data_IF_516967865673
#
_entry.id   IF_516967865673
#
_cell.length_a   1.000
_cell.length_b   1.000
_cell.length_c   1.000
_cell.angle_alpha   90.00
_cell.angle_beta   90.00
_cell.angle_gamma   90.00
#
_symmetry.space_group_name_H-M   'P 1'
#
loop_
_entity.id
_entity.type
_entity.pdbx_description
1 polymer ?
#
# COMPACT_ATOMS: atom_id res chain seq x y z
N UNK A 1 19.21 -1.97 9.11
CA UNK A 1 18.03 -2.99 8.78
C UNK A 1 19.13 -3.66 7.25
N UNK A 2 19.19 -4.76 7.05
CA UNK A 2 19.12 -5.63 5.92
C UNK A 2 18.38 -5.41 4.49
N UNK A 3 19.12 -4.29 3.58
CA UNK A 3 18.33 -4.13 2.62
C UNK A 3 18.25 -5.44 1.58
N UNK A 4 17.63 -6.60 2.00
CA UNK A 4 17.99 -7.63 1.54
C UNK A 4 16.72 -7.59 0.13
N UNK A 5 16.13 -6.83 -0.01
CA UNK A 5 15.43 -6.28 -1.73
C UNK A 5 15.42 -5.65 -2.01
N UNK A 6 16.16 -4.48 -2.04
CA UNK A 6 16.93 -3.65 -2.59
C UNK A 6 16.75 -3.79 -4.27
N UNK A 7 15.93 -2.41 -4.79
CA UNK A 7 16.40 -2.61 -6.01
C UNK A 7 14.86 -3.55 -7.07
N UNK A 8 14.27 -4.55 -5.85
CA UNK A 8 13.11 -5.07 -5.90
C UNK A 8 11.99 -3.84 -6.19
N UNK A 9 11.46 -3.92 -7.19
CA UNK A 9 9.59 -3.31 -6.81
C UNK A 9 8.31 -4.28 -6.63
N UNK A 10 7.90 -4.03 -5.68
CA UNK A 10 6.57 -4.68 -5.70
C UNK A 10 5.16 -3.86 -5.94
N UNK A 11 4.41 -3.99 -6.90
CA UNK A 11 2.98 -3.60 -6.94
C UNK A 11 2.14 -4.39 -5.62
N UNK A 12 1.35 -3.70 -4.52
CA UNK A 12 0.54 -4.11 -3.81
C UNK A 12 -0.67 -4.03 -3.92
N UNK A 13 -1.54 -4.90 -4.88
CA UNK A 13 -2.96 -5.08 -4.29
C UNK A 13 -3.62 -5.77 -3.32
N UNK A 14 -3.79 -4.78 -2.65
CA UNK A 14 -4.11 -5.35 -0.93
C UNK A 14 -4.51 -4.11 -0.10
N UNK A 15 -5.76 -4.79 0.48
CA UNK A 15 -6.18 -4.08 1.82
C UNK A 15 -6.74 -4.56 2.82
N UNK A 16 -7.55 -3.89 3.69
CA UNK A 16 -7.43 -4.13 5.80
C UNK A 16 -5.84 -4.40 6.42
N UNK A 17 -5.62 -5.65 6.62
CA UNK A 17 -4.82 -6.01 7.29
C UNK A 17 -3.31 -6.91 7.21
N UNK A 18 -3.95 -8.06 6.64
CA UNK A 18 -2.83 -9.02 6.68
C UNK A 18 -2.06 -8.60 5.54
N UNK A 19 -2.69 -8.56 4.05
CA UNK A 19 -1.67 -8.49 3.31
C UNK A 19 -0.67 -6.88 3.28
N UNK A 20 -1.40 -6.20 4.29
CA UNK A 20 -0.88 -4.48 4.48
C UNK A 20 0.39 -4.95 5.64
N UNK A 21 0.46 -5.84 6.16
CA UNK A 21 1.28 -6.29 7.27
C UNK A 21 2.57 -6.88 6.58
N UNK A 22 2.02 -7.90 5.35
CA UNK A 22 2.82 -8.62 4.55
C UNK A 22 4.34 -7.63 3.84
N UNK A 23 3.53 -6.67 3.14
CA UNK A 23 3.71 -6.08 2.01
C UNK A 23 4.48 -4.78 3.02
N UNK A 24 4.45 -4.61 4.15
CA UNK A 24 5.35 -3.43 4.58
C UNK A 24 6.26 -3.78 5.23
N UNK A 25 6.34 -5.26 5.61
CA UNK A 25 7.37 -6.13 5.93
C UNK A 25 8.57 -6.11 4.67
N UNK A 26 7.79 -6.22 3.45
CA UNK A 26 8.96 -5.90 2.22
C UNK A 26 9.68 -4.61 1.81
N UNK A 27 8.44 -3.83 2.18
CA UNK A 27 9.40 -2.20 3.02
C UNK A 27 10.56 -1.75 3.62
N UNK A 28 9.81 -2.45 4.87
CA UNK A 28 11.41 -2.89 6.08
C UNK A 28 12.59 -3.15 5.29
N UNK A 29 12.29 -4.22 4.55
CA UNK A 29 13.65 -5.19 3.76
C UNK A 29 14.08 -4.30 2.56
N UNK A 30 14.12 -2.94 2.06
CA UNK A 30 14.28 -2.24 1.26
C UNK A 30 13.62 -2.62 -0.20
N UNK A 31 12.62 -3.18 -0.45
CA UNK A 31 11.74 -2.99 -1.66
C UNK A 31 11.46 -1.82 -1.84
N UNK A 32 11.27 -1.47 -3.19
CA UNK A 32 10.25 -0.39 -3.26
C UNK A 32 8.36 -0.96 -3.63
N UNK A 33 7.93 -0.43 -2.73
CA UNK A 33 6.06 -1.34 -2.42
C UNK A 33 5.31 -0.06 -3.20
N UNK A 34 4.32 -0.14 -3.96
CA UNK A 34 3.90 0.53 -4.37
C UNK A 34 2.26 0.14 -4.31
N UNK A 35 1.45 0.77 -3.38
CA UNK A 35 0.52 0.25 -3.26
C UNK A 35 -0.90 0.62 -4.45
N UNK A 36 -1.47 -0.16 -5.11
CA UNK A 36 -2.72 0.35 -5.71
C UNK A 36 -3.96 0.15 -5.08
N UNK A 37 -4.54 1.68 -4.81
CA UNK A 37 -6.10 1.55 -4.43
C UNK A 37 -6.64 2.54 -5.24
N UNK A 38 -8.09 2.00 -5.00
CA UNK A 38 -9.24 2.14 -5.51
C UNK A 38 -9.69 3.57 -5.22
N UNK A 39 -10.33 4.24 -5.73
CA UNK A 39 -10.62 5.74 -6.17
C UNK A 39 -11.13 6.14 -4.19
N UNK A 40 -11.89 5.25 -4.04
CA UNK A 40 -12.25 5.72 -1.88
C UNK A 40 -11.27 5.29 -0.99
N UNK A 41 -10.54 4.55 -1.57
CA UNK A 41 -8.90 4.42 -0.80
C UNK A 41 -9.24 2.90 -0.22
N UNK A 42 -8.02 2.19 0.74
CA UNK A 42 -8.51 1.15 1.39
C UNK A 42 -9.28 1.50 2.40
N UNK A 43 -9.83 0.36 2.51
CA UNK A 43 -11.37 0.23 3.78
C UNK A 43 -10.16 0.79 5.17
N UNK A 44 -9.02 0.31 5.16
CA UNK A 44 -8.55 0.59 6.62
C UNK A 44 -8.41 1.82 6.84
N UNK A 45 -8.23 3.37 5.75
CA UNK A 45 -8.16 4.55 6.32
C UNK A 45 -9.43 5.53 7.49
N UNK A 46 -10.42 4.58 7.18
CA UNK A 46 -11.82 4.75 7.60
C UNK A 46 -11.62 3.82 8.87
N UNK A 47 -11.18 3.12 9.31
CA UNK A 47 -11.30 1.80 10.66
C UNK A 47 -11.48 2.74 11.86
N UNK A 48 -10.36 4.26 12.41
CA UNK A 48 -10.25 5.05 12.96
C UNK A 48 -10.11 6.60 12.50
N UNK A 49 -9.75 6.98 13.84
CA UNK A 49 -8.79 8.84 13.63
C UNK A 49 -8.07 9.09 14.55
N UNK A 50 -7.63 8.12 15.15
CA UNK A 50 -6.33 8.21 16.32
C UNK A 50 -4.88 8.74 16.04
N UNK A 51 -4.65 9.03 15.08
CA UNK A 51 -3.56 9.27 14.40
C UNK A 51 -3.52 10.38 13.37
N UNK A 52 -3.53 12.05 14.72
CA UNK A 52 -3.92 13.51 13.46
C UNK A 52 -5.24 13.04 12.55
N UNK A 53 -6.43 12.81 12.98
CA UNK A 53 -7.00 12.68 12.19
C UNK A 53 -7.12 11.19 11.00
N UNK A 54 -5.65 10.35 10.84
CA UNK A 54 -5.65 8.85 10.36
C UNK A 54 -5.89 7.58 11.49
N UNK A 55 -6.41 6.91 10.39
CA UNK A 55 -6.38 5.36 10.95
C UNK A 55 -5.00 5.01 11.48
N UNK A 56 -5.02 4.48 12.68
CA UNK A 56 -3.72 4.27 13.42
C UNK A 56 -3.26 2.70 12.77
N UNK A 57 -4.43 1.80 12.39
CA UNK A 57 -4.00 0.61 11.30
C UNK A 57 -3.59 0.92 10.21
N UNK A 58 -3.86 1.85 9.18
CA UNK A 58 -3.51 2.61 7.86
C UNK A 58 -2.31 3.11 7.92
N UNK A 59 -1.42 3.27 9.33
CA UNK A 59 -0.32 4.58 9.29
C UNK A 59 0.55 3.32 9.46
N UNK A 60 0.16 2.36 10.45
CA UNK A 60 1.54 1.83 10.81
C UNK A 60 1.65 0.24 9.95
N UNK A 61 0.21 0.44 9.23
CA UNK A 61 0.57 -0.88 7.64
C UNK A 61 0.97 -0.83 6.69
N UNK A 62 0.97 1.29 6.47
CA UNK A 62 1.80 1.18 5.32
C UNK A 62 2.70 2.27 4.81
N UNK A 63 2.96 2.63 6.41
CA UNK A 63 4.36 3.38 6.17
C UNK A 63 5.73 2.86 5.25
N UNK A 64 6.12 3.75 4.16
CA UNK A 64 7.63 2.86 3.62
C UNK A 64 6.82 2.91 2.24
N UNK A 65 5.44 2.75 1.99
CA UNK A 65 4.94 2.33 0.52
C UNK A 65 4.67 3.84 0.37
N UNK A 66 4.79 3.89 -1.21
CA UNK A 66 4.38 4.33 -2.17
C UNK A 66 2.69 4.26 -2.28
N UNK A 67 1.85 4.70 -2.83
CA UNK A 67 0.30 4.79 -3.38
C UNK A 67 -0.02 5.86 -4.07
N UNK A 68 -0.89 4.93 -4.99
CA UNK A 68 -1.23 5.30 -6.42
C UNK A 68 -2.83 4.96 -6.66
N UNK A 69 -3.53 5.88 -6.58
CA UNK A 69 -5.09 5.98 -6.98
C UNK A 69 -4.93 5.07 -8.62
N UNK A 70 -5.61 4.25 -8.56
CA UNK A 70 -6.49 3.24 -9.88
C UNK A 70 -7.59 2.63 -9.71
N UNK A 71 -8.39 3.06 -10.78
CA UNK A 71 -9.72 2.43 -10.72
C UNK A 71 -9.78 1.27 -11.76
N UNK A 72 -9.32 -0.18 -11.56
CA UNK A 72 -9.45 -1.49 -12.29
C UNK A 72 -10.22 -1.63 -13.55
N UNK A 73 -11.97 -0.86 -12.82
CA UNK A 73 -12.38 -0.98 -14.05
C UNK A 73 -12.79 -0.41 -15.20
N UNK A 74 -11.43 0.86 -15.26
CA UNK A 74 -11.34 1.14 -16.34
C UNK A 74 -10.03 0.76 -16.78
N UNK A 75 -10.53 0.60 -18.42
CA UNK A 75 -9.05 0.32 -19.16
C UNK A 75 -7.68 1.08 -19.29
N UNK A 76 -8.01 2.33 -19.12
CA UNK A 76 -6.79 2.85 -18.93
C UNK A 76 -6.11 3.21 -18.06
N UNK A 77 -6.61 2.70 -16.42
CA UNK A 77 -6.26 2.60 -15.40
C UNK A 77 -5.84 1.50 -15.31
N UNK A 78 -6.47 0.07 -16.13
CA UNK A 78 -5.60 -1.35 -16.26
C UNK A 78 -4.15 -1.14 -16.96
N UNK A 79 -3.87 -0.50 -17.97
CA UNK A 79 -2.92 -0.35 -18.94
C UNK A 79 -1.69 0.16 -18.30
N UNK A 80 -2.06 0.65 -16.72
CA UNK A 80 -1.27 1.11 -16.32
C UNK A 80 0.22 0.03 -15.80
N UNK A 81 -0.65 -1.19 -15.31
CA UNK A 81 0.08 -2.57 -14.75
C UNK A 81 0.32 -3.00 -15.95
N UNK A 82 0.07 -3.22 -16.93
CA UNK A 82 0.46 -4.03 -17.99
C UNK A 82 2.10 -3.74 -18.15
#
# INVERSE_FOLDING_TARGET
>A
MQNSLEGITVVAVEQAVAAPYASSRLADAGARVIKVERPEGDFARKYDKLVRGQSAYFVWLNRGKESVCLDLRLEADRAVLD
#
